data_IF_488813944359
#
_entry.id   IF_488813944359
#
_cell.length_a   1.000
_cell.length_b   1.000
_cell.length_c   1.000
_cell.angle_alpha   90.00
_cell.angle_beta   90.00
_cell.angle_gamma   90.00
#
_symmetry.space_group_name_H-M   'P 1'
#
loop_
_entity.id
_entity.type
_entity.pdbx_description
1 polymer ?
#
# COMPACT_ATOMS: atom_id res chain seq x y z
N UNK A 1 17.51 46.38 27.82
CA UNK A 1 17.83 45.91 28.46
C UNK A 1 16.42 45.29 29.29
N UNK A 2 15.29 45.05 29.12
CA UNK A 2 14.25 44.31 29.72
C UNK A 2 13.80 42.95 29.30
N UNK A 3 14.29 41.98 30.27
CA UNK A 3 14.30 40.37 30.29
C UNK A 3 12.51 40.36 30.38
N UNK A 4 11.83 39.43 29.25
CA UNK A 4 10.37 38.41 28.95
C UNK A 4 11.03 37.29 29.68
N UNK A 5 9.74 36.80 30.87
CA UNK A 5 10.51 35.58 31.63
C UNK A 5 9.62 34.30 30.54
N UNK A 6 9.98 33.12 30.16
CA UNK A 6 8.93 31.82 29.78
C UNK A 6 8.15 31.86 31.12
N UNK A 7 6.78 30.79 30.83
CA UNK A 7 6.63 30.31 31.69
C UNK A 7 6.81 28.83 30.96
N UNK A 8 7.77 27.66 32.86
CA UNK A 8 7.39 26.68 32.75
C UNK A 8 6.32 25.42 32.91
N UNK A 9 6.76 23.94 32.11
CA UNK A 9 5.99 22.87 32.33
C UNK A 9 4.59 22.54 32.83
N UNK A 10 4.17 21.88 31.64
CA UNK A 10 2.87 21.26 32.45
C UNK A 10 3.06 19.63 32.62
N UNK A 11 2.84 19.52 33.87
CA UNK A 11 3.33 18.20 34.11
C UNK A 11 1.88 16.86 33.59
N UNK A 12 2.83 15.78 33.40
CA UNK A 12 2.43 14.71 33.00
C UNK A 12 1.90 14.16 33.80
N UNK A 13 0.54 13.52 33.71
CA UNK A 13 -0.40 12.60 34.82
C UNK A 13 -0.01 11.45 34.24
N UNK A 14 0.27 10.38 35.19
CA UNK A 14 0.16 8.85 35.16
C UNK A 14 -1.02 8.41 35.77
N UNK A 15 -1.90 7.90 34.72
CA UNK A 15 -2.62 6.84 35.48
C UNK A 15 -2.90 5.77 35.09
N UNK A 16 -2.33 4.71 36.31
CA UNK A 16 -2.16 3.44 36.56
C UNK A 16 -3.89 3.50 36.82
N UNK A 17 -4.61 1.79 36.41
CA UNK A 17 -6.09 1.46 37.07
C UNK A 17 -6.05 0.69 36.12
N UNK A 18 -6.90 -0.67 36.76
CA UNK A 18 -6.79 -2.06 36.59
C UNK A 18 -7.28 -2.20 35.33
N UNK A 19 -7.25 -3.54 35.04
CA UNK A 19 -7.71 -4.42 33.85
C UNK A 19 -9.58 -4.60 34.74
N UNK A 20 -10.42 -4.68 34.30
CA UNK A 20 -11.61 -5.94 33.75
C UNK A 20 -12.53 -5.31 32.41
N UNK A 21 -12.89 -6.57 32.05
CA UNK A 21 -14.13 -7.00 31.23
C UNK A 21 -13.89 -6.61 29.11
N UNK A 22 -13.39 -7.30 29.11
CA UNK A 22 -14.17 -8.03 27.79
C UNK A 22 -15.29 -8.11 27.56
N UNK A 23 -16.61 -6.83 26.81
CA UNK A 23 -17.37 -6.85 26.37
C UNK A 23 -17.60 -6.07 24.99
N UNK A 24 -17.83 -7.02 23.82
CA UNK A 24 -18.62 -6.56 22.67
C UNK A 24 -18.78 -5.40 21.96
N UNK A 25 -17.50 -4.87 21.18
CA UNK A 25 -17.67 -3.71 20.58
C UNK A 25 -18.15 -3.73 19.78
N UNK A 26 -19.77 -2.46 19.24
CA UNK A 26 -20.50 -2.80 18.18
C UNK A 26 -20.28 -3.56 16.89
N UNK A 27 -20.61 -3.46 16.36
CA UNK A 27 -20.07 -3.89 14.56
C UNK A 27 -19.62 -2.60 14.12
N UNK A 28 -18.72 -2.49 13.86
CA UNK A 28 -18.30 -1.19 12.67
C UNK A 28 -18.78 -1.08 11.70
N UNK A 29 -18.89 0.14 10.93
CA UNK A 29 -19.60 0.94 10.05
C UNK A 29 -19.29 -0.09 8.77
N UNK A 30 -18.98 -1.34 8.62
CA UNK A 30 -18.72 -2.38 7.83
C UNK A 30 -19.48 -3.37 8.26
N UNK A 31 -19.57 -3.58 9.67
CA UNK A 31 -20.85 -4.67 10.27
C UNK A 31 -21.68 -4.30 10.03
N UNK A 32 -22.08 -2.73 10.07
CA UNK A 32 -23.28 -2.17 10.45
C UNK A 32 -24.17 -2.32 8.72
N UNK A 33 -22.94 -1.54 7.62
CA UNK A 33 -23.38 -1.49 6.20
C UNK A 33 -23.57 -3.16 5.62
N UNK A 34 -22.52 -4.30 5.83
CA UNK A 34 -22.45 -5.07 5.49
C UNK A 34 -23.57 -6.30 6.13
N UNK A 35 -23.88 -6.05 7.66
CA UNK A 35 -24.57 -6.58 8.28
C UNK A 35 -26.09 -6.53 7.89
N UNK A 36 -26.46 -5.39 7.30
CA UNK A 36 -27.98 -4.82 6.89
C UNK A 36 -27.87 -6.05 5.58
N UNK A 37 -27.27 -6.31 4.25
CA UNK A 37 -27.25 -6.84 3.52
C UNK A 37 -27.37 -8.78 3.96
N UNK A 38 -27.11 -8.86 5.34
CA UNK A 38 -27.96 -10.49 5.40
C UNK A 38 -29.55 -10.33 5.56
N UNK A 39 -29.98 -9.26 6.01
CA UNK A 39 -31.75 -8.95 6.05
C UNK A 39 -32.31 -8.97 4.92
N UNK A 40 -32.02 -8.29 3.73
CA UNK A 40 -32.72 -7.92 2.69
C UNK A 40 -32.42 -9.34 2.01
N UNK A 41 -33.30 -10.08 1.27
CA UNK A 41 -32.93 -10.86 0.37
C UNK A 41 -30.95 -11.35 -0.35
N UNK A 42 -30.73 -11.95 0.33
CA UNK A 42 -29.60 -12.74 0.37
C UNK A 42 -28.89 -13.08 -1.21
N UNK A 43 -30.11 -13.21 -1.64
CA UNK A 43 -29.60 -13.83 -3.04
C UNK A 43 -29.13 -12.61 -4.09
N UNK A 44 -29.07 -11.60 -4.02
CA UNK A 44 -28.17 -10.48 -5.07
C UNK A 44 -26.95 -10.08 -4.82
N UNK A 45 -26.49 -10.18 -3.50
CA UNK A 45 -25.18 -9.23 -3.21
C UNK A 45 -24.21 -10.57 -3.22
N UNK A 46 -24.54 -11.82 -3.36
CA UNK A 46 -23.91 -13.01 -4.16
C UNK A 46 -23.12 -13.22 -5.10
N UNK A 47 -24.24 -12.40 -5.83
CA UNK A 47 -23.94 -12.35 -7.44
C UNK A 47 -22.73 -11.27 -8.04
N UNK A 48 -22.45 -10.12 -7.06
CA UNK A 48 -21.14 -9.41 -7.19
C UNK A 48 -19.94 -9.50 -7.05
N UNK A 49 -19.05 -11.16 -7.03
CA UNK A 49 -18.34 -11.23 -7.39
C UNK A 49 -18.19 -11.36 -9.14
N UNK A 50 -17.50 -10.56 -9.80
CA UNK A 50 -17.99 -11.14 -11.21
C UNK A 50 -17.81 -12.71 -11.64
N UNK A 51 -18.38 -13.24 -11.18
CA UNK A 51 -18.72 -14.79 -12.16
C UNK A 51 -17.55 -15.09 -12.98
N UNK A 52 -16.53 -16.10 -13.19
CA UNK A 52 -15.44 -16.18 -13.11
C UNK A 52 -15.55 -16.21 -14.99
N UNK A 53 -16.69 -16.43 -15.29
CA UNK A 53 -17.20 -16.74 -16.91
C UNK A 53 -17.30 -14.48 -17.21
N UNK A 54 -17.39 -13.62 -16.79
CA UNK A 54 -17.59 -12.62 -17.24
C UNK A 54 -16.22 -11.40 -17.07
N UNK A 55 -15.48 -11.76 -16.72
CA UNK A 55 -13.99 -11.46 -16.14
C UNK A 55 -13.64 -11.42 -18.14
N UNK A 56 -13.33 -10.20 -18.79
CA UNK A 56 -12.35 -10.45 -19.86
C UNK A 56 -11.16 -11.04 -19.82
N UNK A 57 -11.20 -12.39 -20.68
CA UNK A 57 -9.75 -12.89 -20.17
C UNK A 57 -8.83 -12.11 -20.87
N UNK A 58 -7.37 -11.90 -20.34
CA UNK A 58 -6.92 -11.38 -20.79
C UNK A 58 -5.80 -11.89 -22.21
N UNK A 59 -5.82 -11.01 -23.35
CA UNK A 59 -5.77 -11.70 -25.19
C UNK A 59 -4.15 -12.19 -24.96
N UNK A 60 -3.99 -13.53 -25.76
CA UNK A 60 -2.14 -14.08 -25.49
C UNK A 60 -1.53 -13.60 -25.69
N UNK A 61 -1.44 -12.16 -26.91
CA UNK A 61 -1.05 -11.31 -26.67
C UNK A 61 -0.46 -10.42 -25.54
N UNK A 62 -1.61 -9.96 -24.84
CA UNK A 62 -1.72 -9.51 -23.18
C UNK A 62 -0.67 -10.43 -22.27
N UNK A 63 -0.76 -11.93 -22.11
CA UNK A 63 -0.41 -12.69 -21.22
C UNK A 63 1.27 -12.83 -22.00
N UNK A 64 1.36 -13.42 -23.17
CA UNK A 64 2.74 -13.00 -23.73
C UNK A 64 3.75 -11.60 -23.56
N UNK A 65 3.07 -10.92 -23.51
CA UNK A 65 4.01 -9.37 -23.43
C UNK A 65 4.25 -9.38 -21.85
N UNK A 66 3.19 -9.65 -21.00
CA UNK A 66 3.62 -9.38 -19.33
C UNK A 66 4.69 -10.91 -19.01
N UNK A 67 4.59 -12.26 -19.18
CA UNK A 67 5.45 -13.50 -19.30
C UNK A 67 7.13 -12.76 -19.58
N UNK A 68 6.84 -11.71 -21.10
CA UNK A 68 8.50 -11.67 -20.98
C UNK A 68 9.23 -10.22 -20.37
N UNK A 69 7.85 -10.06 -19.26
CA UNK A 69 8.64 -9.16 -18.10
C UNK A 69 9.42 -10.26 -17.24
N UNK A 70 8.66 -11.57 -17.14
CA UNK A 70 9.06 -11.86 -15.67
C UNK A 70 10.94 -13.01 -16.14
N UNK A 71 11.41 -13.52 -15.07
CA UNK A 71 13.07 -14.19 -14.99
C UNK A 71 12.39 -14.98 -15.65
N UNK A 72 13.79 -15.59 -17.19
CA UNK A 72 13.41 -17.50 -17.32
C UNK A 72 13.52 -17.91 -16.57
N UNK A 73 12.51 -19.49 -16.62
CA UNK A 73 12.21 -19.86 -16.27
C UNK A 73 11.10 -19.75 -14.74
N UNK A 74 10.48 -19.04 -14.42
CA UNK A 74 9.40 -18.57 -13.87
C UNK A 74 7.86 -18.91 -14.76
N UNK A 75 7.14 -20.17 -14.40
CA UNK A 75 6.10 -20.06 -14.68
C UNK A 75 5.01 -19.20 -14.08
N UNK A 76 4.64 -18.08 -15.36
CA UNK A 76 3.53 -17.10 -15.07
C UNK A 76 2.41 -17.78 -14.98
N UNK A 77 1.95 -17.49 -13.47
CA UNK A 77 0.32 -17.50 -13.16
C UNK A 77 -0.59 -16.79 -13.64
N UNK A 78 -1.86 -16.98 -13.68
CA UNK A 78 -2.79 -16.58 -13.56
C UNK A 78 -4.04 -16.00 -12.53
N UNK A 79 -3.89 -15.07 -11.44
CA UNK A 79 -4.67 -14.95 -10.56
C UNK A 79 -5.98 -14.09 -10.87
N UNK A 80 -6.91 -15.03 -10.29
CA UNK A 80 -8.75 -14.40 -9.91
C UNK A 80 -9.06 -14.17 -8.49
N UNK A 81 -9.61 -12.92 -7.97
CA UNK A 81 -10.03 -13.14 -7.18
C UNK A 81 -10.95 -14.65 -6.35
N UNK A 82 -10.65 -14.39 -5.31
CA UNK A 82 -11.30 -15.78 -4.90
C UNK A 82 -12.68 -15.50 -3.98
N UNK A 83 -12.58 -14.45 -3.46
CA UNK A 83 -14.00 -13.73 -2.66
C UNK A 83 -13.70 -12.33 -2.67
N UNK A 84 -14.75 -11.20 -2.12
CA UNK A 84 -15.04 -10.33 -2.33
C UNK A 84 -14.39 -9.43 -1.33
N UNK A 85 -13.97 -8.08 -1.90
CA UNK A 85 -13.22 -7.43 -0.54
C UNK A 85 -13.98 -7.06 1.03
N UNK A 86 -14.89 -7.31 0.76
CA UNK A 86 -15.55 -7.39 1.99
C UNK A 86 -15.62 -8.28 2.81
N UNK A 87 -15.64 -9.96 2.22
CA UNK A 87 -15.41 -11.31 2.70
C UNK A 87 -14.10 -11.18 3.30
N UNK A 88 -12.68 -10.31 2.60
CA UNK A 88 -11.53 -10.90 2.72
C UNK A 88 -10.99 -9.83 4.05
N UNK A 89 -11.69 -8.68 3.50
CA UNK A 89 -11.07 -7.36 4.78
C UNK A 89 -10.71 -7.79 6.49
N UNK A 90 -11.19 -8.88 6.90
CA UNK A 90 -11.22 -9.69 8.21
C UNK A 90 -9.87 -10.08 7.96
N UNK A 91 -9.57 -10.98 7.41
CA UNK A 91 -8.46 -11.68 7.21
C UNK A 91 -7.54 -11.08 7.28
N UNK A 92 -7.31 -9.86 5.53
CA UNK A 92 -6.27 -8.74 5.84
C UNK A 92 -5.87 -8.18 7.09
N UNK A 93 -6.79 -7.89 7.65
CA UNK A 93 -6.59 -7.11 9.05
C UNK A 93 -6.21 -8.31 9.85
N UNK A 94 -6.51 -9.13 9.93
CA UNK A 94 -5.34 -10.28 11.25
C UNK A 94 -4.02 -10.13 10.43
N UNK A 95 -4.35 -10.33 9.24
CA UNK A 95 -2.49 -10.68 8.49
C UNK A 95 -1.54 -9.64 8.50
N UNK A 96 -2.24 -8.06 8.64
CA UNK A 96 -1.37 -7.10 8.68
C UNK A 96 -1.37 -6.42 10.31
N UNK A 97 -2.25 -6.57 10.89
CA UNK A 97 -1.80 -6.63 12.34
C UNK A 97 -0.84 -7.50 12.80
N UNK A 98 -1.27 -8.64 12.17
CA UNK A 98 -0.18 -9.89 12.76
C UNK A 98 1.29 -9.39 12.55
N UNK A 99 1.23 -9.38 10.91
CA UNK A 99 2.65 -9.02 10.44
C UNK A 99 3.57 -7.50 11.05
N UNK A 100 2.61 -6.69 11.17
CA UNK A 100 3.05 -5.54 12.07
C UNK A 100 3.39 -5.58 13.31
N UNK A 101 2.76 -6.14 14.33
CA UNK A 101 3.22 -6.77 15.63
C UNK A 101 4.55 -7.48 15.66
N UNK A 102 4.55 -7.97 14.94
CA UNK A 102 5.52 -9.53 14.59
C UNK A 102 7.33 -7.78 13.74
N UNK A 103 7.07 -6.97 13.20
CA UNK A 103 8.31 -6.15 12.55
C UNK A 103 8.66 -5.38 13.60
N UNK A 104 7.44 -5.13 14.26
CA UNK A 104 7.93 -4.37 15.65
C UNK A 104 8.77 -4.71 16.40
N UNK A 105 8.88 -6.42 16.55
CA UNK A 105 9.47 -7.23 17.63
C UNK A 105 10.82 -7.30 17.14
N UNK A 106 10.72 -7.29 15.47
CA UNK A 106 12.53 -7.99 14.38
C UNK A 106 12.79 -6.66 14.54
N UNK A 107 12.35 -5.71 14.80
CA UNK A 107 12.81 -4.26 14.36
C UNK A 107 13.61 -3.94 15.96
N UNK A 108 13.31 -4.15 17.23
CA UNK A 108 13.58 -4.26 18.48
C UNK A 108 14.80 -5.09 18.55
N UNK A 109 14.45 -6.22 18.26
CA UNK A 109 15.88 -7.21 18.28
C UNK A 109 16.84 -7.02 17.53
N UNK A 110 17.04 -5.75 15.92
CA UNK A 110 17.84 -5.30 15.23
C UNK A 110 18.37 -4.12 16.11
N UNK A 111 17.90 -3.48 16.84
CA UNK A 111 18.40 -2.14 17.90
C UNK A 111 18.93 -2.52 19.07
N UNK A 112 19.01 -4.21 19.35
CA UNK A 112 19.16 -4.48 20.75
C UNK A 112 20.39 -4.97 19.93
N UNK A 113 20.66 -5.29 18.76
CA UNK A 113 22.53 -5.39 18.05
C UNK A 113 22.26 -6.80 17.88
N UNK A 114 20.87 -7.67 18.10
CA UNK A 114 20.65 -9.08 17.88
C UNK A 114 20.69 -9.64 16.01
N UNK A 115 20.72 -10.42 15.67
CA UNK A 115 20.15 -10.72 14.42
C UNK A 115 19.07 -11.30 15.09
N UNK A 116 18.34 -11.18 13.40
CA UNK A 116 17.00 -11.98 13.64
C UNK A 116 17.48 -12.97 12.38
N UNK A 117 15.67 -14.00 12.95
CA UNK A 117 15.80 -15.49 12.11
C UNK A 117 15.02 -15.02 10.77
N UNK A 118 15.51 -15.62 9.58
CA UNK A 118 14.55 -15.23 8.42
C UNK A 118 13.29 -16.04 8.38
N UNK A 119 13.09 -16.98 9.36
CA UNK A 119 11.90 -18.33 9.02
C UNK A 119 11.22 -16.99 9.63
N UNK A 120 11.16 -16.26 10.74
CA UNK A 120 10.56 -14.83 11.50
C UNK A 120 9.94 -14.05 10.50
N UNK A 121 11.03 -13.73 9.19
CA UNK A 121 10.04 -13.16 8.46
C UNK A 121 8.85 -14.21 6.96
N UNK A 122 9.71 -14.72 7.35
CA UNK A 122 8.73 -15.82 5.91
C UNK A 122 7.29 -15.54 6.59
N UNK A 123 7.07 -16.28 8.04
CA UNK A 123 6.00 -16.56 8.77
C UNK A 123 4.98 -15.47 8.95
N UNK A 124 5.90 -14.18 9.01
CA UNK A 124 5.10 -12.64 8.73
C UNK A 124 4.47 -12.44 7.04
N UNK A 125 5.12 -12.88 6.15
CA UNK A 125 4.65 -12.87 4.68
C UNK A 125 3.85 -13.72 4.46
N UNK A 126 3.97 -14.92 4.94
CA UNK A 126 2.74 -15.82 4.56
C UNK A 126 1.55 -16.00 4.71
N UNK A 127 1.06 -15.27 5.67
CA UNK A 127 -0.72 -14.93 6.03
C UNK A 127 -0.42 -13.56 4.98
N UNK A 128 0.32 -12.85 5.35
CA UNK A 128 -0.05 -11.62 3.97
C UNK A 128 0.10 -11.82 2.33
N UNK A 129 0.62 -12.66 2.03
CA UNK A 129 0.45 -13.29 0.23
C UNK A 129 -0.47 -14.04 0.12
N UNK A 130 -0.81 -15.02 1.19
CA UNK A 130 -2.33 -15.61 1.18
C UNK A 130 -3.54 -14.73 1.43
N UNK A 131 -3.39 -13.41 1.60
CA UNK A 131 -4.68 -12.55 2.00
C UNK A 131 -4.40 -12.41 0.60
N UNK A 132 -3.37 -11.46 0.01
CA UNK A 132 -3.46 -10.99 -0.93
C UNK A 132 -3.86 -11.52 -2.39
N UNK A 133 -3.40 -13.02 -2.51
CA UNK A 133 -3.76 -13.87 -3.30
C UNK A 133 -4.90 -14.04 -3.60
N UNK A 134 -5.82 -14.05 -2.45
CA UNK A 134 -7.06 -14.43 -2.16
C UNK A 134 -7.98 -13.13 -3.06
N UNK A 135 -7.69 -11.94 -2.62
CA UNK A 135 -7.94 -10.08 -2.78
C UNK A 135 -6.93 -9.34 -2.23
N UNK A 136 -6.18 -8.43 -3.63
CA UNK A 136 -5.35 -7.49 -3.40
C UNK A 136 -5.47 -6.29 -2.80
N UNK A 137 -7.06 -6.10 -3.04
CA UNK A 137 -7.96 -4.93 -2.99
C UNK A 137 -7.80 -4.61 -1.30
N UNK A 138 -8.31 -5.58 -0.19
CA UNK A 138 -8.79 -5.90 0.85
C UNK A 138 -7.36 -5.68 1.68
N UNK A 139 -6.00 -6.09 1.39
CA UNK A 139 -4.45 -6.15 1.74
C UNK A 139 -3.88 -4.46 1.45
N UNK A 140 -4.46 -4.09 0.67
CA UNK A 140 -3.84 -2.67 0.39
C UNK A 140 -4.75 -1.68 1.04
N UNK A 141 -6.01 -1.81 1.39
CA UNK A 141 -7.00 -1.08 2.08
C UNK A 141 -6.60 -1.12 3.20
N UNK A 142 -6.88 -2.03 3.74
CA UNK A 142 -6.01 -2.28 5.32
C UNK A 142 -4.89 -1.41 5.52
N UNK A 143 -3.68 -1.48 4.80
CA UNK A 143 -2.07 -1.04 4.70
C UNK A 143 -2.89 0.38 4.33
N UNK A 144 -3.58 1.04 3.68
CA UNK A 144 -3.77 2.14 3.97
C UNK A 144 -4.23 2.63 5.09
N UNK A 145 -5.09 2.33 5.61
CA UNK A 145 -5.81 2.43 7.04
C UNK A 145 -5.14 2.85 7.86
N UNK A 146 -4.22 1.82 8.07
CA UNK A 146 -2.65 2.22 9.21
C UNK A 146 -1.89 2.87 9.20
N UNK A 147 -1.58 3.86 7.94
CA UNK A 147 -0.70 4.53 7.47
C UNK A 147 0.08 5.44 8.86
N UNK A 148 -0.86 6.19 9.65
CA UNK A 148 -0.82 6.39 10.72
C UNK A 148 -0.28 5.95 12.01
N UNK A 149 -1.23 4.65 11.90
CA UNK A 149 -0.90 3.94 13.41
C UNK A 149 0.42 3.37 13.51
N UNK A 150 1.34 2.83 12.48
CA UNK A 150 2.75 2.41 11.95
C UNK A 150 3.72 3.76 12.05
N UNK A 151 3.95 4.23 12.65
CA UNK A 151 5.20 5.58 12.89
C UNK A 151 6.20 5.30 12.75
N UNK A 152 7.06 4.29 12.46
CA UNK A 152 8.07 4.32 12.18
C UNK A 152 8.60 2.79 10.81
N UNK A 153 8.29 2.18 11.11
CA UNK A 153 8.02 0.96 9.95
C UNK A 153 6.80 0.49 8.92
N UNK A 154 5.68 1.29 9.48
CA UNK A 154 4.04 1.16 8.71
C UNK A 154 4.93 1.41 6.77
N UNK A 155 5.93 2.16 6.29
CA UNK A 155 6.28 2.40 4.97
C UNK A 155 6.62 1.21 4.60
N UNK A 156 7.81 0.25 5.12
CA UNK A 156 7.88 -1.20 4.91
C UNK A 156 6.76 -2.02 4.42
N UNK A 157 5.90 -2.04 5.61
CA UNK A 157 4.58 -2.77 5.22
C UNK A 157 3.66 -2.87 4.62
N UNK A 158 3.91 -1.14 3.97
CA UNK A 158 3.03 -0.68 3.04
C UNK A 158 3.49 -1.25 1.10
N UNK A 159 4.73 -0.55 1.48
CA UNK A 159 5.62 -1.72 0.06
C UNK A 159 5.33 -2.90 0.27
N UNK A 160 5.69 -3.66 0.52
CA UNK A 160 5.44 -4.97 0.73
C UNK A 160 3.82 -5.24 0.17
N UNK A 161 2.87 -4.73 0.69
CA UNK A 161 1.68 -5.32 0.43
C UNK A 161 1.75 -4.73 -1.21
N UNK A 162 2.02 -3.51 -1.51
CA UNK A 162 1.94 -3.28 -2.88
C UNK A 162 2.72 -3.86 -3.82
N UNK A 163 4.00 -4.32 -3.61
CA UNK A 163 5.30 -5.02 -4.32
C UNK A 163 4.31 -6.46 -4.55
N UNK A 164 4.13 -7.16 -3.33
CA UNK A 164 3.16 -8.45 -3.20
C UNK A 164 2.21 -8.06 -4.41
N UNK A 165 1.17 -7.52 -4.21
CA UNK A 165 0.20 -7.48 -5.42
C UNK A 165 0.84 -7.27 -6.72
N UNK A 166 1.34 -6.04 -6.85
CA UNK A 166 2.34 -6.28 -8.40
C UNK A 166 2.79 -7.28 -8.62
N UNK A 167 3.57 -8.04 -8.02
CA UNK A 167 4.13 -9.54 -8.42
C UNK A 167 3.05 -10.71 -8.73
N UNK A 168 1.48 -10.23 -8.08
CA UNK A 168 0.12 -11.05 -8.36
C UNK A 168 0.18 -11.00 -9.71
N UNK A 169 -0.02 -9.46 -9.26
CA UNK A 169 -0.57 -8.85 -11.06
C UNK A 169 -0.09 -9.48 -12.32
N UNK A 170 1.48 -9.44 -12.61
CA UNK A 170 2.54 -9.66 -12.94
C UNK A 170 2.26 -11.53 -13.33
N UNK A 171 2.02 -11.75 -12.30
CA UNK A 171 1.43 -13.46 -12.72
C UNK A 171 2.95 -14.25 -11.62
N UNK A 172 3.48 -13.85 -11.00
CA UNK A 172 4.66 -14.32 -9.94
C UNK A 172 4.11 -15.39 -9.74
N UNK A 173 4.82 -16.68 -9.06
CA UNK A 173 4.44 -18.11 -8.51
C UNK A 173 4.40 -17.51 -6.83
N UNK A 174 3.94 -18.20 -6.19
CA UNK A 174 3.93 -17.75 -4.63
C UNK A 174 4.88 -17.46 -4.08
N UNK A 175 5.87 -18.47 -4.31
CA UNK A 175 7.27 -18.53 -3.56
C UNK A 175 8.26 -17.12 -3.85
N UNK A 176 7.87 -16.33 -5.41
CA UNK A 176 8.61 -15.01 -5.35
C UNK A 176 7.66 -14.24 -4.86
N UNK A 177 5.92 -14.13 -4.64
CA UNK A 177 5.79 -13.63 -3.78
C UNK A 177 5.84 -13.55 -2.55
N UNK A 178 6.23 -14.43 -1.60
CA UNK A 178 7.01 -14.44 -1.02
C UNK A 178 8.36 -13.64 -0.49
N UNK A 179 8.89 -13.58 -1.47
CA UNK A 179 10.54 -13.08 -1.63
C UNK A 179 9.78 -11.77 -2.05
N UNK A 180 8.70 -11.25 -2.87
CA UNK A 180 8.74 -9.69 -2.73
C UNK A 180 8.15 -9.21 -2.01
N UNK A 181 7.05 -9.76 -1.07
CA UNK A 181 6.86 -9.34 0.39
C UNK A 181 8.10 -9.07 1.14
N UNK A 182 8.81 -10.19 1.43
CA UNK A 182 10.29 -10.23 2.29
C UNK A 182 10.92 -8.51 1.86
N UNK A 183 11.15 -8.48 0.35
CA UNK A 183 12.04 -7.42 -0.32
C UNK A 183 11.04 -5.93 0.72
N UNK A 184 9.62 -5.74 0.39
CA UNK A 184 8.78 -4.92 0.85
C UNK A 184 9.03 -4.78 2.69
N UNK A 185 9.11 -5.16 3.15
CA UNK A 185 9.33 -5.35 4.43
C UNK A 185 11.00 -5.25 4.95
N UNK A 186 11.55 -5.13 4.51
CA UNK A 186 12.98 -5.12 4.75
C UNK A 186 13.84 -4.05 3.98
N UNK A 187 13.78 -3.72 2.57
CA UNK A 187 14.58 -2.80 2.23
C UNK A 187 14.94 -1.56 2.73
N UNK A 188 14.56 -1.08 4.18
CA UNK A 188 14.55 0.19 4.42
C UNK A 188 14.98 -0.42 6.01
N UNK A 189 15.32 -1.04 6.60
CA UNK A 189 16.10 -2.20 7.23
C UNK A 189 16.88 -1.53 8.27
N UNK A 190 17.57 -1.11 6.80
CA UNK A 190 19.31 -0.50 7.60
C UNK A 190 18.80 0.96 7.79
N UNK A 191 17.68 1.92 8.06
CA UNK A 191 17.47 2.83 8.53
C UNK A 191 17.57 2.88 10.13
N UNK A 192 17.18 1.47 10.55
CA UNK A 192 17.42 1.82 12.10
C UNK A 192 19.18 2.03 12.49
N UNK A 193 20.17 1.89 11.63
CA UNK A 193 21.81 2.15 11.83
C UNK A 193 22.02 3.79 11.47
N UNK A 194 20.84 4.69 11.17
CA UNK A 194 21.29 6.38 10.54
C UNK A 194 21.33 6.65 12.19
N UNK A 195 22.13 7.84 12.16
CA UNK A 195 21.39 8.67 13.27
C UNK A 195 20.36 9.13 13.45
N UNK A 196 19.30 9.48 14.51
CA UNK A 196 18.30 9.84 14.96
C UNK A 196 17.58 10.67 14.38
N UNK A 197 18.81 12.04 14.27
CA UNK A 197 18.25 13.48 13.57
C UNK A 197 17.89 13.62 12.51
N UNK A 198 18.50 12.22 11.55
CA UNK A 198 18.18 12.28 10.41
C UNK A 198 16.95 11.41 10.17
N UNK A 199 16.64 10.48 10.83
CA UNK A 199 15.11 9.91 10.43
C UNK A 199 14.13 10.97 10.98
N UNK A 200 14.07 12.11 11.93
CA UNK A 200 13.08 13.11 13.07
C UNK A 200 12.99 14.13 12.04
N UNK A 201 14.39 14.57 11.32
CA UNK A 201 14.69 15.94 10.27
C UNK A 201 13.15 15.99 10.24
N UNK A 202 13.11 17.51 10.21
CA UNK A 202 11.86 18.06 9.65
C UNK A 202 12.48 19.07 8.16
N UNK A 203 12.14 18.64 7.30
CA UNK A 203 12.44 19.74 6.23
C UNK A 203 13.53 18.50 5.29
N UNK A 204 14.29 19.52 4.15
CA UNK A 204 14.72 18.74 2.95
C UNK A 204 16.69 18.62 3.74
N UNK A 205 17.00 17.26 3.20
CA UNK A 205 18.23 17.27 3.63
C UNK A 205 19.47 18.33 2.97
N UNK A 206 20.52 18.60 3.89
CA UNK A 206 21.73 18.92 2.81
C UNK A 206 22.64 17.80 2.11
N UNK A 207 22.98 18.59 1.15
CA UNK A 207 23.82 17.27 0.30
C UNK A 207 24.45 16.30 1.62
N UNK A 208 25.37 16.73 2.42
CA UNK A 208 25.93 15.44 3.34
C UNK A 208 25.14 15.16 4.48
N UNK A 209 23.83 15.42 4.74
CA UNK A 209 22.81 14.53 5.05
C UNK A 209 22.75 13.48 4.74
N UNK A 210 22.15 13.88 3.15
CA UNK A 210 21.72 13.03 2.24
C UNK A 210 22.67 11.98 1.93
N UNK A 211 24.00 12.53 1.42
CA UNK A 211 24.89 11.36 1.33
C UNK A 211 24.87 10.44 2.61
N UNK A 212 24.57 10.33 3.94
CA UNK A 212 24.70 9.86 4.74
C UNK A 212 23.26 8.86 4.91
N UNK A 213 22.73 9.68 4.69
CA UNK A 213 20.60 8.83 4.28
C UNK A 213 20.79 7.75 3.51
N UNK A 214 21.62 7.92 2.33
CA UNK A 214 21.80 6.61 1.48
C UNK A 214 22.37 5.53 2.01
N UNK A 215 23.05 5.45 2.98
CA UNK A 215 24.18 4.37 3.29
C UNK A 215 23.00 3.39 4.07
N UNK A 216 21.78 4.03 4.36
CA UNK A 216 20.64 2.99 5.27
C UNK A 216 20.46 1.67 3.95
N UNK A 217 20.90 1.68 2.61
CA UNK A 217 20.88 0.49 1.86
C UNK A 217 22.11 -0.44 1.75
N UNK A 218 23.02 -0.33 2.74
CA UNK A 218 24.20 -0.20 2.93
C UNK A 218 24.56 -1.01 4.12
N UNK A 219 23.76 -0.06 5.18
CA UNK A 219 23.14 -0.90 6.37
C UNK A 219 22.69 -1.85 6.53
N UNK A 220 21.17 -1.84 5.69
CA UNK A 220 20.44 -2.89 5.10
C UNK A 220 21.26 -4.24 4.55
N UNK A 221 22.10 -4.11 3.77
CA UNK A 221 23.16 -5.56 3.30
C UNK A 221 23.54 -5.79 4.35
N UNK A 222 24.64 -4.93 5.22
CA UNK A 222 25.38 -5.61 6.55
C UNK A 222 24.47 -6.43 7.33
N UNK A 223 23.31 -5.70 7.46
CA UNK A 223 22.36 -6.86 8.17
C UNK A 223 21.83 -7.76 7.98
N UNK A 224 21.55 -7.80 6.51
CA UNK A 224 21.24 -9.37 5.79
C UNK A 224 22.39 -10.05 5.28
N UNK A 225 23.50 -9.65 5.52
CA UNK A 225 24.75 -10.70 5.38
C UNK A 225 24.73 -11.46 6.82
N UNK A 226 24.08 -10.53 8.03
CA UNK A 226 24.12 -11.76 9.22
C UNK A 226 23.42 -12.74 9.64
N UNK A 227 22.28 -12.56 8.38
CA UNK A 227 21.23 -12.94 8.51
C UNK A 227 20.98 -14.82 7.74
N UNK A 228 21.45 -15.85 8.22
CA UNK A 228 21.29 -17.41 7.60
C UNK A 228 19.89 -17.35 6.83
N UNK A 229 20.15 -17.80 5.53
CA UNK A 229 19.34 -18.15 4.34
C UNK A 229 18.75 -17.04 3.74
N UNK A 230 19.06 -15.77 3.89
CA UNK A 230 18.66 -14.58 3.00
C UNK A 230 18.45 -15.25 1.28
N UNK A 231 17.40 -15.25 0.92
CA UNK A 231 17.38 -15.40 -0.64
C UNK A 231 18.16 -14.47 -1.46
N UNK A 232 18.77 -14.89 -2.71
CA UNK A 232 19.69 -14.04 -2.78
C UNK A 232 18.99 -12.27 -4.27
N UNK A 233 17.82 -13.32 -4.40
CA UNK A 233 16.95 -12.54 -5.03
C UNK A 233 16.36 -10.97 -4.32
N UNK A 234 15.88 -11.80 -3.14
CA UNK A 234 15.54 -10.64 -1.82
C UNK A 234 16.72 -9.22 -1.39
N UNK A 235 17.75 -9.91 -1.29
CA UNK A 235 19.39 -9.25 -0.96
C UNK A 235 18.83 -8.13 -1.99
N UNK A 236 19.19 -8.72 -3.33
CA UNK A 236 19.12 -8.26 -4.91
C UNK A 236 18.13 -7.02 -4.76
N UNK A 237 16.92 -7.09 -4.66
CA UNK A 237 15.55 -5.98 -4.69
C UNK A 237 15.94 -5.10 -3.36
N UNK A 238 16.55 -5.36 -2.21
CA UNK A 238 16.74 -4.56 -0.91
C UNK A 238 18.62 -3.84 -1.38
N UNK A 239 18.86 -3.89 -1.96
CA UNK A 239 20.24 -3.33 -2.69
C UNK A 239 19.98 -2.12 -3.91
N UNK A 240 19.11 -2.92 -4.78
CA UNK A 240 19.00 -1.79 -5.87
C UNK A 240 17.33 -1.24 -5.79
N UNK A 241 16.68 -0.99 -4.51
CA UNK A 241 15.38 -0.43 -4.82
C UNK A 241 15.80 1.20 -4.75
N UNK A 242 17.11 2.02 -4.37
CA UNK A 242 17.20 3.26 -5.01
C UNK A 242 17.70 3.57 -6.52
N UNK A 243 17.91 2.12 -7.06
CA UNK A 243 18.85 2.38 -8.57
C UNK A 243 17.58 2.81 -9.31
N UNK A 244 18.33 3.50 -10.07
CA UNK A 244 17.54 4.19 -11.46
C UNK A 244 18.41 3.71 -12.63
N UNK A 245 17.08 3.64 -13.79
CA UNK A 245 17.65 2.88 -15.24
C UNK A 245 18.37 3.93 -16.24
N UNK A 246 18.43 4.94 -15.54
CA UNK A 246 19.55 6.04 -16.21
C UNK A 246 21.12 6.51 -15.26
N UNK A 247 21.41 5.04 -14.53
CA UNK A 247 22.07 5.87 -13.50
C UNK A 247 22.27 6.46 -12.48
N UNK A 248 21.63 7.40 -12.24
CA UNK A 248 21.60 8.25 -11.07
C UNK A 248 20.71 7.98 -9.93
N UNK A 249 20.92 6.63 -9.67
CA UNK A 249 20.45 5.78 -8.61
C UNK A 249 21.84 5.47 -7.44
N UNK A 250 21.38 5.01 -6.36
CA UNK A 250 22.30 4.76 -5.96
C UNK A 250 22.26 3.35 -4.99
N UNK A 251 23.12 2.31 -4.51
CA UNK A 251 24.10 2.97 -4.02
C UNK A 251 25.75 2.66 -5.05
N UNK A 252 25.19 1.79 -6.18
CA UNK A 252 26.51 1.71 -7.19
C UNK A 252 25.87 1.99 -8.62
N UNK A 253 24.84 2.65 -8.65
CA UNK A 253 24.66 3.39 -9.80
C UNK A 253 24.46 2.86 -10.86
N UNK A 254 23.67 1.48 -11.18
CA UNK A 254 23.33 0.04 -12.10
C UNK A 254 22.42 1.02 -12.93
N UNK A 255 23.00 0.77 -14.39
CA UNK A 255 22.31 1.25 -15.52
C UNK A 255 21.60 -0.14 -16.29
N UNK A 256 20.08 0.51 -16.37
CA UNK A 256 19.46 -0.69 -17.44
C UNK A 256 19.68 -2.14 -16.54
N UNK A 257 19.64 -3.06 -17.89
CA UNK A 257 19.61 -4.23 -17.38
C UNK A 257 20.55 -4.71 -16.49
N UNK A 258 21.59 -3.72 -15.65
CA UNK A 258 22.34 -4.39 -14.24
C UNK A 258 21.40 -4.01 -13.18
N UNK A 259 20.33 -3.34 -13.40
CA UNK A 259 19.28 -3.91 -12.29
C UNK A 259 18.45 -4.74 -12.70
N UNK A 260 18.48 -5.58 -11.38
CA UNK A 260 17.34 -7.02 -11.32
C UNK A 260 16.04 -6.58 -11.55
N UNK A 261 15.09 -7.62 -11.51
CA UNK A 261 13.91 -6.90 -11.55
C UNK A 261 13.21 -6.92 -10.66
N UNK A 262 13.91 -7.28 -9.33
CA UNK A 262 13.08 -7.16 -8.13
C UNK A 262 13.44 -5.75 -7.48
N UNK A 263 14.86 -5.19 -8.03
CA UNK A 263 15.33 -3.93 -7.69
C UNK A 263 13.88 -3.01 -8.69
N UNK A 264 14.16 -2.88 -9.78
CA UNK A 264 13.52 -2.22 -10.55
C UNK A 264 11.61 -2.19 -10.16
N UNK A 265 11.32 -3.23 -9.51
CA UNK A 265 9.93 -3.42 -9.29
C UNK A 265 9.95 -2.47 -7.80
N UNK A 266 10.95 -3.07 -6.62
CA UNK A 266 11.19 -2.42 -5.75
C UNK A 266 11.25 -0.67 -5.50
N UNK A 267 11.61 -0.43 -6.43
CA UNK A 267 12.21 1.32 -6.67
C UNK A 267 10.77 2.01 -6.98
N UNK A 268 9.75 1.25 -8.29
CA UNK A 268 8.51 2.04 -8.65
C UNK A 268 7.57 1.70 -7.53
N UNK A 269 7.47 0.97 -6.52
CA UNK A 269 6.42 0.41 -5.54
C UNK A 269 6.69 1.57 -4.65
N UNK A 270 8.18 1.51 -3.69
CA UNK A 270 9.11 2.31 -3.10
C UNK A 270 8.73 3.91 -3.01
N UNK A 271 9.04 4.56 -4.13
CA UNK A 271 8.69 5.55 -5.13
C UNK A 271 7.18 6.07 -4.64
N UNK A 272 6.29 5.55 -4.75
CA UNK A 272 4.87 5.64 -4.99
C UNK A 272 5.06 5.45 -3.22
N UNK A 273 4.89 4.44 -2.63
CA UNK A 273 4.74 4.62 -1.23
C UNK A 273 4.75 5.93 -0.78
N UNK A 274 6.13 6.00 -0.85
CA UNK A 274 7.12 7.67 -0.60
C UNK A 274 6.13 8.57 -0.63
N UNK A 275 5.80 9.04 -2.13
CA UNK A 275 5.23 9.41 -2.23
C UNK A 275 3.60 10.25 -1.97
N UNK A 276 2.81 9.12 -1.46
CA UNK A 276 1.38 9.10 -1.27
C UNK A 276 1.78 9.30 0.83
N UNK A 277 2.55 8.61 1.48
CA UNK A 277 2.89 9.28 2.63
C UNK A 277 3.21 10.73 3.49
N UNK A 278 2.12 10.74 4.28
CA UNK A 278 2.44 11.78 4.96
C UNK A 278 3.61 11.85 5.56
N UNK A 279 4.30 12.68 5.41
CA UNK A 279 6.02 13.55 5.47
C UNK A 279 5.67 14.40 6.20
N UNK A 280 6.35 14.94 7.80
CA UNK A 280 6.63 15.74 8.35
C UNK A 280 6.72 17.75 8.09
N UNK A 281 7.56 17.11 6.58
CA UNK A 281 7.89 18.08 5.43
C UNK A 281 7.18 18.16 4.17
N UNK A 282 5.79 17.73 4.01
CA UNK A 282 5.07 17.83 2.49
C UNK A 282 4.24 17.04 3.10
N UNK A 283 3.00 17.43 2.11
CA UNK A 283 1.89 16.73 2.51
C UNK A 283 1.71 15.85 1.14
N UNK A 284 1.21 14.63 1.56
CA UNK A 284 1.16 13.50 0.91
C UNK A 284 0.32 13.87 -0.41
N UNK A 285 1.00 13.48 -1.87
CA UNK A 285 0.28 13.94 -3.09
C UNK A 285 -0.90 12.33 -3.21
N UNK A 286 -1.97 12.96 -3.78
CA UNK A 286 -3.01 11.93 -4.11
C UNK A 286 -2.30 11.01 -4.54
N UNK A 287 -3.01 9.73 -4.76
CA UNK A 287 -2.03 8.50 -5.40
C UNK A 287 -2.41 8.53 -6.57
N UNK A 288 -3.79 9.49 -7.35
CA UNK A 288 -3.58 9.87 -8.79
C UNK A 288 -2.35 10.71 -9.32
N UNK A 289 -1.97 11.69 -8.85
CA UNK A 289 -0.54 12.76 -8.80
C UNK A 289 0.73 12.05 -8.69
N UNK A 290 0.82 11.20 -7.59
CA UNK A 290 2.62 10.01 -7.41
C UNK A 290 2.03 9.28 -8.77
N UNK A 291 1.32 7.85 -9.38
CA UNK A 291 1.24 7.99 -10.88
C UNK A 291 1.41 8.38 -11.57
N UNK A 292 0.83 9.84 -11.68
CA UNK A 292 1.41 10.85 -12.90
C UNK A 292 2.64 10.86 -13.02
N UNK A 293 3.13 11.44 -11.90
CA UNK A 293 4.39 11.62 -11.82
C UNK A 293 5.22 10.03 -11.72
N UNK A 294 5.42 8.71 -11.17
CA UNK A 294 5.93 7.85 -11.77
C UNK A 294 5.68 7.75 -13.01
N UNK A 295 4.29 7.79 -13.73
CA UNK A 295 4.48 7.70 -15.16
C UNK A 295 5.41 8.70 -16.24
N UNK A 296 5.09 10.15 -15.64
CA UNK A 296 6.12 11.17 -16.58
C UNK A 296 7.93 10.32 -16.54
N UNK A 297 7.96 9.68 -15.46
CA UNK A 297 9.46 9.47 -15.60
C UNK A 297 10.00 7.56 -15.90
N UNK A 298 8.89 7.29 -16.01
CA UNK A 298 9.12 5.89 -17.47
C UNK A 298 9.53 6.02 -18.40
N UNK A 299 10.91 5.55 -18.37
CA UNK A 299 11.98 5.36 -19.81
C UNK A 299 13.16 6.22 -19.48
N UNK A 300 12.74 6.90 -18.07
CA UNK A 300 14.34 7.21 -17.91
C UNK A 300 14.37 6.59 -16.63
N UNK A 301 13.97 7.11 -15.65
CA UNK A 301 14.28 6.99 -14.01
C UNK A 301 13.70 5.01 -13.78
N UNK A 302 12.39 4.72 -14.66
CA UNK A 302 11.53 3.30 -14.52
C UNK A 302 11.98 2.50 -15.69
N UNK A 303 11.78 1.19 -15.38
CA UNK A 303 11.26 0.78 -16.61
C UNK A 303 10.18 0.42 -17.02
N UNK A 304 9.76 1.36 -18.57
CA UNK A 304 8.22 2.08 -18.92
C UNK A 304 7.52 1.16 -18.81
N UNK A 305 7.73 -0.64 -19.10
CA UNK A 305 6.57 -1.85 -19.04
C UNK A 305 6.54 -2.28 -17.70
N UNK A 306 7.22 -1.93 -16.43
CA UNK A 306 6.41 -2.40 -15.18
C UNK A 306 5.80 -0.86 -14.88
N UNK A 307 6.02 0.09 -15.01
CA UNK A 307 5.53 1.46 -14.63
C UNK A 307 4.16 1.05 -15.05
N UNK A 308 3.57 0.73 -16.40
CA UNK A 308 2.63 0.39 -16.61
C UNK A 308 1.67 -0.25 -16.25
N UNK A 309 1.82 -1.54 -16.17
CA UNK A 309 1.76 -2.81 -15.18
C UNK A 309 1.66 -2.73 -13.60
N UNK A 310 2.23 -1.75 -13.49
CA UNK A 310 2.12 -1.00 -11.99
C UNK A 310 1.04 -0.38 -11.53
N UNK A 311 0.76 0.58 -12.37
CA UNK A 311 -0.89 1.69 -12.53
C UNK A 311 -1.64 0.41 -12.82
N UNK A 312 -1.04 -0.81 -13.75
CA UNK A 312 -2.39 -1.37 -14.64
C UNK A 312 -2.81 -2.66 -12.98
N UNK A 313 -1.99 -2.97 -12.04
CA UNK A 313 -1.43 -3.82 -10.95
C UNK A 313 -2.58 -3.07 -9.38
N UNK A 314 -2.65 -1.70 -9.42
CA UNK A 314 -3.19 -0.61 -8.61
C UNK A 314 -4.73 -0.25 -9.21
N UNK A 315 -4.86 0.34 -9.88
CA UNK A 315 -5.71 0.75 -10.87
C UNK A 315 -5.17 2.57 -10.51
N UNK A 316 -5.82 3.67 -11.21
CA UNK A 316 -5.73 4.90 -11.67
C UNK A 316 -6.29 5.36 -10.61
N UNK A 317 -6.94 5.14 -10.05
CA UNK A 317 -7.64 5.66 -8.33
C UNK A 317 -7.58 4.17 -7.40
N UNK A 318 -5.95 3.82 -6.83
CA UNK A 318 -5.83 2.83 -5.69
C UNK A 318 -7.26 3.00 -4.97
N UNK A 319 -7.84 1.59 -4.38
CA UNK A 319 -8.07 1.52 -2.83
C UNK A 319 -7.73 2.50 -1.72
N UNK A 320 -8.71 3.34 -1.27
CA UNK A 320 -8.53 3.69 -0.19
C UNK A 320 -8.68 5.62 -1.07
N UNK A 321 -8.52 5.68 -2.38
CA UNK A 321 -8.77 7.00 -2.93
C UNK A 321 -9.89 7.69 -2.64
N UNK A 322 -9.23 9.43 -1.86
CA UNK A 322 -10.39 10.48 -2.38
C UNK A 322 -10.67 10.36 -3.43
N UNK A 323 -11.84 10.39 -4.38
CA UNK A 323 -12.42 11.22 -5.73
C UNK A 323 -13.72 12.66 -5.39
N UNK A 324 -13.36 12.98 -6.42
CA UNK A 324 -14.64 13.87 -6.49
C UNK A 324 -15.29 13.50 -7.91
N UNK A 325 -17.15 12.72 -7.72
CA UNK A 325 -17.70 12.43 -8.62
C UNK A 325 -17.98 13.67 -10.16
N UNK A 326 -18.29 13.09 -10.77
CA UNK A 326 -19.12 14.43 -11.95
C UNK A 326 -20.45 15.08 -11.49
N UNK A 327 -21.30 14.41 -10.16
CA UNK A 327 -22.48 14.83 -9.72
C UNK A 327 -22.29 16.31 -8.93
N UNK A 328 -20.97 16.03 -8.00
CA UNK A 328 -20.22 16.73 -7.35
C UNK A 328 -19.98 15.89 -5.87
N UNK A 329 -20.39 14.96 -5.47
CA UNK A 329 -20.30 13.91 -4.30
C UNK A 329 -19.18 13.68 -4.34
N UNK A 330 -18.36 13.38 -3.12
CA UNK A 330 -17.15 12.76 -2.83
C UNK A 330 -17.18 11.65 -2.47
N UNK A 331 -16.16 10.79 -2.88
CA UNK A 331 -16.38 9.31 -2.60
C UNK A 331 -14.77 8.65 -2.34
N UNK A 332 -15.29 7.67 -1.91
CA UNK A 332 -13.72 6.43 -1.34
C UNK A 332 -13.82 5.30 -2.32
N UNK A 333 -12.84 4.66 -2.98
CA UNK A 333 -12.40 4.05 -4.01
C UNK A 333 -12.62 2.72 -2.76
N UNK A 334 -13.36 1.55 -3.63
CA UNK A 334 -13.46 0.57 -2.00
C UNK A 334 -12.80 -0.80 -2.79
N UNK A 335 -13.07 -0.84 -4.11
CA UNK A 335 -12.50 -1.54 -5.08
C UNK A 335 -12.21 -1.27 -6.79
N UNK A 336 -10.75 -1.66 -6.84
CA UNK A 336 -10.67 -1.55 -8.07
C UNK A 336 -11.30 -1.84 -9.82
N UNK A 337 -11.64 -1.68 -10.38
CA UNK A 337 -12.18 -2.71 -11.77
C UNK A 337 -10.94 -2.62 -12.60
N UNK A 338 -10.63 -4.10 -12.51
CA UNK A 338 -9.28 -5.00 -13.36
C UNK A 338 -9.76 -4.35 -14.81
N UNK A 339 -10.40 -4.38 -15.40
CA UNK A 339 -11.39 -4.22 -17.00
C UNK A 339 -11.48 -2.70 -16.84
N UNK A 340 -11.96 -2.23 -16.61
CA UNK A 340 -12.36 -0.66 -16.88
C UNK A 340 -11.79 -0.01 -15.44
N UNK A 341 -10.90 0.54 -15.50
CA UNK A 341 -9.98 1.40 -14.76
C UNK A 341 -10.28 2.40 -13.64
N UNK A 342 -11.11 3.39 -14.83
CA UNK A 342 -11.93 4.30 -14.51
C UNK A 342 -13.15 4.01 -13.74
N UNK A 343 -13.67 3.03 -13.88
CA UNK A 343 -15.51 2.37 -13.27
C UNK A 343 -15.26 1.79 -12.21
N UNK A 344 -14.23 2.49 -11.02
CA UNK A 344 -13.96 1.40 -9.79
C UNK A 344 -15.46 1.07 -8.94
N UNK A 345 -15.61 0.32 -7.28
CA UNK A 345 -16.55 0.41 -7.17
C UNK A 345 -16.23 1.61 -5.65
N UNK A 346 -17.38 2.26 -5.44
CA UNK A 346 -16.83 3.70 -5.10
C UNK A 346 -17.91 3.66 -3.07
N UNK A 347 -17.49 3.85 -2.22
CA UNK A 347 -18.85 4.39 -1.20
C UNK A 347 -18.89 5.90 -1.34
N UNK A 348 -20.07 6.48 -1.57
CA UNK A 348 -20.26 8.01 -1.49
C UNK A 348 -20.59 8.26 -0.47
N UNK A 349 -19.85 9.35 0.20
CA UNK A 349 -19.20 10.16 1.62
C UNK A 349 -20.06 11.36 2.18
N UNK A 350 -20.24 11.87 1.00
CA UNK A 350 -20.93 12.80 0.53
C UNK A 350 -22.04 13.76 -0.16
N UNK A 351 -23.32 14.40 -0.16
CA UNK A 351 -23.75 15.20 -1.01
C UNK A 351 -23.07 15.92 -1.96
N UNK A 352 -23.52 16.39 -2.93
CA UNK A 352 -22.87 17.45 -3.63
C UNK A 352 -22.51 19.04 -3.47
N UNK A 353 -23.23 19.19 -2.28
CA UNK A 353 -22.62 19.87 -1.60
C UNK A 353 -21.79 19.48 -0.32
N UNK A 354 -20.96 19.17 -0.80
CA UNK A 354 -19.47 18.33 -0.04
C UNK A 354 -19.88 18.20 1.85
N UNK A 355 -21.25 18.07 2.14
CA UNK A 355 -22.00 17.67 3.43
C UNK A 355 -21.95 16.05 3.53
N UNK A 356 -21.01 15.74 4.80
CA UNK A 356 -21.43 14.24 5.23
C UNK A 356 -22.40 13.62 4.92
N UNK A 357 -22.95 12.93 4.68
CA UNK A 357 -23.77 11.72 4.45
C UNK A 357 -23.70 10.81 5.30
N UNK A 358 -25.17 11.23 6.16
CA UNK A 358 -25.35 10.05 7.21
C UNK A 358 -25.71 8.93 6.66
N UNK A 359 -25.96 8.46 5.27
CA UNK A 359 -26.34 7.03 4.87
C UNK A 359 -25.48 6.97 3.68
N UNK A 360 -24.02 6.52 3.97
CA UNK A 360 -23.06 6.41 2.62
C UNK A 360 -23.44 5.07 2.34
N UNK A 361 -23.47 5.40 0.81
CA UNK A 361 -23.76 4.30 -0.09
C UNK A 361 -22.84 3.94 -1.40
N UNK A 362 -22.56 2.53 -1.65
CA UNK A 362 -22.07 2.09 -2.13
C UNK A 362 -22.51 2.21 -3.88
N UNK A 363 -21.71 2.31 -4.74
CA UNK A 363 -22.16 3.41 -5.93
C UNK A 363 -20.80 2.00 -6.99
N UNK A 364 -21.48 1.18 -7.92
CA UNK A 364 -20.41 0.45 -8.63
C UNK A 364 -20.60 1.47 -10.18
N UNK A 365 -19.53 2.27 -10.40
CA UNK A 365 -19.61 3.04 -11.59
C UNK A 365 -19.60 2.50 -12.97
N UNK A 366 -19.46 1.08 -12.94
CA UNK A 366 -19.65 0.30 -14.05
C UNK A 366 -21.27 -0.09 -14.40
N UNK A 367 -21.52 -0.15 -13.12
CA UNK A 367 -23.47 -0.51 -13.80
C UNK A 367 -24.41 0.66 -13.47
N UNK A 368 -24.07 1.39 -12.42
CA UNK A 368 -25.06 2.06 -11.76
C UNK A 368 -24.37 3.38 -11.71
N UNK A 369 -23.67 3.82 -12.92
CA UNK A 369 -23.76 5.10 -13.37
C UNK A 369 -24.76 6.01 -13.82
N UNK A 370 -25.81 5.93 -13.71
CA UNK A 370 -27.29 6.55 -14.01
C UNK A 370 -27.82 7.04 -12.68
N UNK A 371 -27.21 8.20 -11.83
CA UNK A 371 -28.09 8.92 -10.81
C UNK A 371 -28.96 9.92 -11.61
N UNK A 372 -30.04 9.52 -11.29
CA UNK A 372 -31.44 10.33 -11.57
C UNK A 372 -31.53 10.73 -12.92
N UNK A 373 -30.53 10.98 -13.92
CA UNK A 373 -30.88 11.88 -15.43
C UNK A 373 -29.76 10.66 -16.31
N UNK A 374 -30.15 11.12 -17.37
CA UNK A 374 -29.57 10.51 -18.37
C UNK A 374 -27.95 10.66 -18.55
N UNK A 375 -27.03 11.49 -17.85
CA UNK A 375 -25.79 11.34 -17.80
C UNK A 375 -24.64 10.87 -17.00
N UNK A 376 -24.29 10.14 -17.29
CA UNK A 376 -23.06 9.37 -16.94
C UNK A 376 -22.45 9.78 -15.72
N UNK A 377 -22.39 9.03 -14.72
CA UNK A 377 -21.19 9.31 -13.66
C UNK A 377 -19.84 8.96 -13.60
N UNK A 378 -19.01 9.64 -13.58
CA UNK A 378 -17.81 9.37 -13.59
C UNK A 378 -16.87 10.27 -12.79
N UNK A 379 -15.54 9.61 -12.48
CA UNK A 379 -14.67 10.24 -11.74
C UNK A 379 -13.93 11.63 -12.40
N UNK A 380 -14.11 12.40 -11.75
CA UNK A 380 -14.00 14.19 -12.48
C UNK A 380 -12.53 14.16 -12.07
N UNK A 381 -11.82 13.77 -10.89
CA UNK A 381 -10.80 13.95 -9.93
C UNK A 381 -10.53 13.37 -8.79
N UNK A 382 -9.84 13.18 -8.79
CA UNK A 382 -8.87 12.88 -7.57
C UNK A 382 -8.69 13.75 -6.32
N UNK A 383 -8.60 13.73 -5.05
CA UNK A 383 -8.45 14.59 -4.17
C UNK A 383 -6.96 13.67 -3.20
N UNK A 384 -6.72 14.97 -2.60
CA UNK A 384 -5.96 14.48 -1.06
C UNK A 384 -6.70 14.03 -1.12
N UNK A 385 -5.54 13.50 0.87
CA UNK A 385 -6.31 12.74 1.80
C UNK A 385 -6.59 13.88 2.98
N UNK A 386 -7.68 13.45 3.72
CA UNK A 386 -8.32 14.86 4.65
C UNK A 386 -8.78 15.81 3.65
N UNK A 387 -9.10 15.64 2.31
CA UNK A 387 -10.24 16.55 1.66
C UNK A 387 -11.45 17.22 2.22
N UNK A 388 -12.09 17.96 2.55
CA UNK A 388 -13.02 17.90 2.85
C UNK A 388 -13.51 17.51 4.48
N UNK A 389 -12.12 17.13 5.16
CA UNK A 389 -12.36 17.09 6.72
C UNK A 389 -12.57 15.65 6.74
N UNK A 390 -12.75 14.83 5.77
CA UNK A 390 -13.05 13.31 5.35
C UNK A 390 -11.42 12.43 5.99
N UNK A 391 -11.75 11.88 7.03
CA UNK A 391 -10.74 10.88 7.18
C UNK A 391 -11.28 9.22 6.84
N UNK A 392 -10.28 8.74 6.34
CA UNK A 392 -10.79 7.36 5.96
C UNK A 392 -11.46 6.30 7.23
N UNK A 393 -10.62 6.56 8.09
CA UNK A 393 -10.39 5.75 9.66
C UNK A 393 -11.80 5.79 10.13
N UNK A 394 -12.76 7.18 10.08
CA UNK A 394 -14.43 7.56 10.32
C UNK A 394 -15.51 6.52 9.46
N UNK A 395 -14.67 5.76 8.09
CA UNK A 395 -15.92 5.53 7.82
C UNK A 395 -15.91 3.89 7.98
N UNK A 396 -14.77 3.49 8.77
CA UNK A 396 -14.10 1.97 8.54
C UNK A 396 -13.73 1.29 10.22
N UNK A 397 -13.28 2.08 11.34
CA UNK A 397 -12.54 1.63 12.30
C UNK A 397 -14.22 1.51 13.68
N UNK A 398 -14.97 2.10 13.27
CA UNK A 398 -15.83 3.09 13.85
C UNK A 398 -17.06 2.26 14.18
#
# INVERSE_FOLDING_TARGET
MRAARFPTSVPYRSSTGPSQHVDDDPPGLFGRLFGRLKGGKAKDARDAVARPADAPRETPQEFAARAELLPPGIEVQTYVDQVSVEEEVPRAQAAVEHASGLLAKLVNDIRLGQSFEIERVEEIVGDMVESIVRNPDAAMWIARLREEDISTYGHGLQVSVYLTSFGRHLGFPKAQLEQLAQIGLLLDVGKIKLPRFLLEKQGRYTAEEYEEAKRHVEHGMDILAQTANIDPEVAEGIEQHHERMNGSGYPSGYVGDEIGIYGRMAGIVDTFAALTNHRPYAAAASSYEALRSISGWAGDFFHEPLVQQFVSSIGVFPVGSLIELSTGEVAIVVAHNKVRRLKPRVLVVTGPDKTRSAHPAMLDLLYEGKAGGDDPVYIKRGLPAGAYDLDLKDFYLS
#
